data_IF_394444708081
#
_entry.id   IF_394444708081
#
_cell.length_a   1.000
_cell.length_b   1.000
_cell.length_c   1.000
_cell.angle_alpha   90.00
_cell.angle_beta   90.00
_cell.angle_gamma   90.00
#
_symmetry.space_group_name_H-M   'P 1'
#
loop_
_entity.id
_entity.type
_entity.pdbx_description
1 polymer ?
#
# COMPACT_ATOMS: atom_id res chain seq x y z
N UNK A 1 28.46 -18.82 9.82
CA UNK A 1 27.57 -17.63 10.05
C UNK A 1 26.48 -18.32 9.51
N UNK A 2 25.44 -18.35 10.40
CA UNK A 2 24.18 -19.27 10.27
C UNK A 2 23.15 -18.23 10.63
N UNK A 3 22.57 -17.76 10.15
CA UNK A 3 21.37 -16.50 9.79
C UNK A 3 19.97 -16.79 10.53
N UNK A 4 19.97 -15.50 11.13
CA UNK A 4 18.56 -15.10 11.76
C UNK A 4 17.05 -16.07 10.74
N UNK A 5 17.53 -16.62 9.64
CA UNK A 5 16.86 -16.86 9.03
C UNK A 5 15.66 -17.58 9.13
N UNK A 6 15.10 -18.90 10.74
CA UNK A 6 14.17 -19.22 11.84
C UNK A 6 13.11 -18.13 12.04
N UNK A 7 13.57 -17.10 12.79
CA UNK A 7 12.61 -16.17 13.12
C UNK A 7 11.85 -15.36 11.63
N UNK A 8 12.66 -15.14 10.68
CA UNK A 8 11.30 -14.12 9.64
C UNK A 8 10.76 -15.52 9.14
N UNK A 9 10.98 -16.61 9.18
CA UNK A 9 10.01 -17.19 8.38
C UNK A 9 8.75 -17.69 8.72
N UNK A 10 8.46 -17.29 10.02
CA UNK A 10 7.21 -17.62 10.78
C UNK A 10 6.20 -16.37 9.90
N UNK A 11 7.09 -14.93 9.96
CA UNK A 11 6.32 -13.71 10.00
C UNK A 11 6.26 -13.87 8.40
N UNK A 12 6.35 -15.12 7.69
CA UNK A 12 5.91 -15.27 6.74
C UNK A 12 4.19 -15.85 5.94
N UNK A 13 4.35 -16.32 7.60
CA UNK A 13 2.02 -16.79 7.67
C UNK A 13 1.32 -15.75 7.95
N UNK A 14 0.58 -15.58 6.94
CA UNK A 14 -0.81 -14.47 7.46
C UNK A 14 -1.35 -13.90 8.18
N UNK A 15 -1.05 -15.03 8.85
CA UNK A 15 -2.17 -14.93 10.32
C UNK A 15 -1.34 -14.55 11.67
N UNK A 16 0.53 -14.63 11.57
CA UNK A 16 1.39 -14.00 12.31
C UNK A 16 1.74 -12.91 11.89
N UNK A 17 1.63 -12.20 10.78
CA UNK A 17 1.67 -11.29 10.15
C UNK A 17 0.20 -10.42 10.70
N UNK A 18 -0.80 -10.88 10.62
CA UNK A 18 -1.48 -10.05 10.72
C UNK A 18 -1.59 -9.85 12.59
N UNK A 19 -1.52 -10.56 13.22
CA UNK A 19 -1.12 -10.89 14.71
C UNK A 19 -0.03 -9.57 15.31
N UNK A 20 1.07 -9.86 14.55
CA UNK A 20 2.16 -8.84 14.70
C UNK A 20 1.66 -7.56 14.03
N UNK A 21 0.73 -7.50 13.04
CA UNK A 21 0.25 -5.67 12.57
C UNK A 21 -0.96 -5.50 13.52
N UNK A 22 -1.46 -6.17 14.56
CA UNK A 22 -2.33 -6.00 15.70
C UNK A 22 -2.28 -5.26 16.57
N UNK A 23 -0.72 -6.28 17.10
CA UNK A 23 -0.09 -5.75 18.28
C UNK A 23 0.57 -4.36 17.59
N UNK A 24 1.01 -3.99 17.13
CA UNK A 24 1.92 -2.54 16.81
C UNK A 24 1.12 -1.45 16.23
N UNK A 25 -0.25 -2.03 15.96
CA UNK A 25 -1.27 -0.75 15.70
C UNK A 25 -1.71 -0.41 14.07
N UNK A 26 -0.78 -1.52 13.38
CA UNK A 26 -1.13 -1.30 11.87
C UNK A 26 -2.29 -1.62 11.55
N UNK A 27 -3.01 -2.42 11.85
CA UNK A 27 -4.94 -2.46 11.46
C UNK A 27 -5.44 -1.33 11.60
N UNK A 28 -4.97 -0.71 13.10
CA UNK A 28 -5.86 0.74 12.81
C UNK A 28 -5.42 1.78 11.87
N UNK A 29 -4.14 1.58 11.95
CA UNK A 29 -3.31 2.85 10.98
C UNK A 29 -3.98 2.35 9.56
N UNK A 30 -4.08 1.63 8.59
CA UNK A 30 -4.11 1.08 7.83
C UNK A 30 -5.61 1.62 7.59
N UNK A 31 -6.70 1.47 8.45
CA UNK A 31 -8.57 1.76 8.40
C UNK A 31 -8.54 2.99 8.72
N UNK A 32 -7.25 3.59 9.28
CA UNK A 32 -7.67 5.42 9.46
C UNK A 32 -6.83 6.10 8.57
N UNK A 33 -6.19 5.29 7.55
CA UNK A 33 -5.45 5.86 5.93
C UNK A 33 -6.89 5.71 4.92
N UNK A 34 -7.56 4.34 5.07
CA UNK A 34 -8.38 4.20 4.13
C UNK A 34 -9.63 5.03 4.45
N UNK A 35 -10.11 5.32 5.16
CA UNK A 35 -11.59 6.00 5.65
C UNK A 35 -11.28 7.61 5.77
N UNK A 36 -9.79 8.03 6.41
CA UNK A 36 -9.72 9.15 5.78
C UNK A 36 -9.30 10.06 4.42
N UNK A 37 -8.74 8.82 3.48
CA UNK A 37 -7.85 9.51 2.76
C UNK A 37 -8.61 8.78 1.05
N UNK A 38 -8.49 7.50 1.44
CA UNK A 38 -9.55 6.91 0.19
C UNK A 38 -11.11 7.41 0.14
N UNK A 39 -11.65 7.73 1.06
CA UNK A 39 -13.08 8.84 1.31
C UNK A 39 -13.77 8.00 0.34
N UNK A 40 -14.09 6.45 0.23
CA UNK A 40 -14.73 5.57 -0.88
C UNK A 40 -16.10 5.89 -0.10
N UNK A 41 -17.09 5.66 -1.28
CA UNK A 41 -18.02 5.70 -1.19
C UNK A 41 -19.25 4.50 -2.09
N UNK A 42 -20.01 3.87 -1.58
CA UNK A 42 -20.91 2.45 -2.36
C UNK A 42 -20.90 2.60 -3.21
N UNK A 43 -20.55 1.93 -4.29
CA UNK A 43 -20.86 1.66 -5.76
C UNK A 43 -19.37 2.15 -6.42
N UNK A 44 -18.08 2.87 -5.74
CA UNK A 44 -17.29 3.27 -6.11
C UNK A 44 -16.16 1.74 -6.86
N UNK A 45 -15.46 1.68 -7.71
CA UNK A 45 -14.76 1.11 -7.86
C UNK A 45 -13.17 1.05 -7.71
N UNK A 46 -12.52 0.32 -6.66
CA UNK A 46 -11.36 0.26 -5.84
C UNK A 46 -10.78 -0.57 -6.28
N UNK A 47 -9.25 0.01 -6.99
CA UNK A 47 -8.34 -1.14 -7.08
C UNK A 47 -6.77 -0.82 -6.18
N UNK A 48 -6.53 -2.02 -6.08
CA UNK A 48 -5.59 -2.25 -4.52
C UNK A 48 -3.88 -2.57 -5.08
N UNK A 49 -3.37 -2.19 -4.87
CA UNK A 49 -2.06 -2.21 -5.86
C UNK A 49 -1.17 -3.12 -4.87
N UNK A 50 -0.89 -4.51 -4.57
CA UNK A 50 -0.23 -5.09 -3.73
C UNK A 50 -1.23 -5.35 -2.15
N UNK A 51 -2.32 -5.71 -2.67
CA UNK A 51 -3.39 -6.14 -1.70
C UNK A 51 -2.94 -6.65 -0.36
N UNK A 52 -1.88 -7.96 -0.82
CA UNK A 52 -1.69 -8.59 0.30
C UNK A 52 -3.00 -9.64 0.33
N UNK A 53 -3.23 -10.18 1.53
CA UNK A 53 -4.37 -10.53 2.21
C UNK A 53 -5.47 -9.49 1.81
N UNK A 54 -5.84 -8.56 1.52
CA UNK A 54 -6.84 -7.58 0.64
C UNK A 54 -7.38 -7.22 2.08
N UNK A 55 -6.94 -6.98 3.46
CA UNK A 55 -7.03 -6.19 4.50
C UNK A 55 -7.97 -5.27 4.26
N UNK A 56 -7.55 -4.07 3.10
CA UNK A 56 -8.34 -3.00 3.21
C UNK A 56 -9.47 -2.92 2.61
N UNK A 57 -10.14 -3.84 2.32
CA UNK A 57 -11.31 -4.33 2.07
C UNK A 57 -12.34 -4.25 3.39
N UNK A 58 -11.83 -5.01 4.49
CA UNK A 58 -12.40 -4.48 5.75
C UNK A 58 -12.50 -3.17 6.23
N UNK A 59 -12.46 -1.86 5.63
CA UNK A 59 -12.76 -0.47 6.18
C UNK A 59 -12.97 0.03 4.54
N UNK A 60 -13.67 -0.41 3.48
CA UNK A 60 -14.33 0.09 2.71
C UNK A 60 -15.51 -0.09 2.73
N UNK A 61 -16.58 0.85 2.63
CA UNK A 61 -17.72 0.50 1.97
C UNK A 61 -18.22 -0.67 0.76
N UNK A 62 -19.53 -1.21 0.59
CA UNK A 62 -19.64 -1.82 -0.56
C UNK A 62 -19.33 -1.21 -1.87
N UNK A 63 -18.11 -1.61 -2.35
CA UNK A 63 -17.23 -1.18 -3.65
C UNK A 63 -16.94 -2.33 -4.37
N UNK A 64 -17.01 -2.12 -5.36
CA UNK A 64 -16.53 -3.06 -6.79
C UNK A 64 -14.68 -3.47 -6.49
N UNK A 65 -14.33 -4.02 -5.88
CA UNK A 65 -13.43 -4.02 -5.57
C UNK A 65 -12.09 -5.31 -6.20
N UNK A 66 -11.05 -4.62 -6.81
CA UNK A 66 -10.34 -5.10 -7.44
C UNK A 66 -8.89 -5.49 -7.03
N UNK A 67 -8.40 -6.01 -6.23
CA UNK A 67 -6.69 -6.51 -5.71
C UNK A 67 -5.70 -7.29 -6.51
N UNK A 68 -4.88 -6.66 -6.58
CA UNK A 68 -3.57 -7.41 -7.49
C UNK A 68 -2.61 -7.45 -6.12
N UNK A 69 -1.53 -9.15 -6.60
CA UNK A 69 -0.32 -8.46 -5.23
C UNK A 69 0.41 -9.94 -6.12
N UNK A 70 1.78 -9.40 -6.02
CA UNK A 70 2.63 -10.85 -6.72
C UNK A 70 2.48 -11.95 -6.03
N UNK A 71 2.19 -11.92 -5.13
CA UNK A 71 1.95 -13.31 -3.91
C UNK A 71 0.81 -14.10 -3.84
N UNK A 72 0.83 -15.13 -4.51
CA UNK A 72 -0.12 -15.88 -4.61
C UNK A 72 -0.64 -16.75 -3.83
N UNK A 73 0.23 -16.78 -2.48
CA UNK A 73 -0.65 -17.69 -1.25
C UNK A 73 -1.64 -16.16 -0.29
N UNK A 74 -1.08 -15.21 -0.36
CA UNK A 74 -1.94 -14.08 -0.12
C UNK A 74 -3.10 -13.56 -1.23
N UNK A 75 -3.23 -14.10 -2.16
CA UNK A 75 -3.99 -13.93 -3.27
C UNK A 75 -5.06 -14.99 -3.11
N UNK A 76 -4.65 -16.44 -3.06
CA UNK A 76 -5.39 -17.79 -2.48
C UNK A 76 -6.61 -17.06 -1.13
N UNK A 77 -5.06 -16.83 0.02
CA UNK A 77 -5.68 -16.52 1.19
C UNK A 77 -7.08 -15.50 1.20
N UNK A 78 -6.91 -14.59 0.14
CA UNK A 78 -7.68 -13.04 -0.15
C UNK A 78 -9.12 -13.96 -0.57
N UNK A 79 -9.10 -14.64 -1.64
CA UNK A 79 -9.86 -15.32 -2.42
C UNK A 79 -10.70 -16.42 -1.02
N UNK A 80 -10.18 -16.90 -0.36
CA UNK A 80 -11.31 -18.08 0.42
C UNK A 80 -11.64 -17.00 1.41
N UNK A 81 -11.24 -16.05 1.80
CA UNK A 81 -11.49 -15.19 3.14
C UNK A 81 -12.77 -14.07 2.57
N UNK A 82 -12.77 -13.55 1.58
CA UNK A 82 -13.73 -12.30 1.03
C UNK A 82 -14.81 -13.36 0.42
N UNK A 83 -14.15 -14.19 -0.68
CA UNK A 83 -15.06 -14.84 -1.90
C UNK A 83 -15.58 -13.82 -3.02
N UNK A 84 -16.94 -13.82 -2.89
CA UNK A 84 -17.22 -12.36 -3.79
C UNK A 84 -17.36 -11.02 -3.53
N UNK A 85 -16.85 -11.12 -2.67
CA UNK A 85 -16.63 -9.30 -2.07
C UNK A 85 -15.63 -8.57 -2.98
N UNK A 86 -15.18 -9.36 -3.94
CA UNK A 86 -13.61 -8.77 -4.61
C UNK A 86 -13.48 -9.82 -5.90
N UNK A 87 -12.56 -8.87 -6.55
CA UNK A 87 -11.61 -9.82 -7.80
C UNK A 87 -10.42 -9.90 -7.30
N UNK A 88 -9.65 -11.33 -6.55
CA UNK A 88 -8.07 -11.17 -6.35
C UNK A 88 -7.22 -11.61 -7.66
N UNK A 89 -6.23 -11.14 -8.01
CA UNK A 89 -5.22 -11.18 -9.10
C UNK A 89 -3.92 -11.85 -8.78
N UNK A 90 -3.55 -12.51 -9.45
CA UNK A 90 -2.06 -12.56 -8.99
C UNK A 90 -1.17 -12.19 -9.92
N UNK A 91 -0.34 -11.03 -9.54
CA UNK A 91 0.46 -10.45 -10.64
C UNK A 91 0.56 -8.88 -9.87
N UNK A 92 1.67 -8.17 -11.13
CA UNK A 92 2.13 -7.11 -10.69
C UNK A 92 1.52 -5.77 -11.62
N UNK A 93 2.19 -4.37 -11.54
CA UNK A 93 1.44 -3.69 -11.96
C UNK A 93 2.20 -3.42 -13.84
N UNK A 94 3.15 -4.20 -13.87
CA UNK A 94 3.59 -4.30 -15.30
C UNK A 94 2.87 -5.54 -16.16
N UNK A 95 2.87 -6.64 -15.65
CA UNK A 95 2.23 -7.73 -16.10
C UNK A 95 0.91 -7.55 -16.28
N UNK A 96 -0.01 -6.59 -15.67
CA UNK A 96 -1.15 -6.59 -15.45
C UNK A 96 -1.48 -5.35 -16.09
N UNK A 97 -0.61 -4.40 -17.08
CA UNK A 97 -0.85 -3.15 -17.70
C UNK A 97 -2.09 -2.67 -18.73
N UNK A 98 -2.11 -4.21 -19.62
CA UNK A 98 -3.35 -4.77 -20.76
C UNK A 98 -4.74 -4.82 -20.36
N UNK A 99 -4.91 -5.40 -18.97
CA UNK A 99 -5.54 -5.91 -18.18
C UNK A 99 -6.56 -5.17 -18.48
N UNK A 100 -7.64 -4.85 -19.36
CA UNK A 100 -9.28 -3.93 -19.12
C UNK A 100 -10.27 -4.03 -17.70
N UNK A 101 -9.47 -5.04 -17.15
CA UNK A 101 -10.68 -4.76 -15.75
C UNK A 101 -9.68 -3.55 -14.94
N UNK A 102 -8.68 -3.82 -15.00
CA UNK A 102 -7.76 -2.64 -14.10
C UNK A 102 -7.82 -0.73 -15.07
N UNK A 103 -9.27 -0.93 -15.26
CA UNK A 103 -9.54 0.78 -15.68
C UNK A 103 -10.92 1.34 -15.06
N UNK A 104 -10.72 2.97 -15.33
CA UNK A 104 -12.06 3.43 -14.94
C UNK A 104 -11.93 3.53 -13.45
N UNK A 105 -11.30 3.13 -12.71
CA UNK A 105 -11.50 3.15 -11.26
C UNK A 105 -11.66 4.86 -10.87
N UNK A 106 -12.18 4.93 -9.68
CA UNK A 106 -12.45 6.10 -8.75
C UNK A 106 -11.61 6.26 -7.83
N UNK A 107 -10.91 5.15 -7.30
CA UNK A 107 -9.80 5.28 -6.63
C UNK A 107 -9.10 4.09 -6.56
N UNK A 108 -7.53 4.39 -6.86
CA UNK A 108 -6.68 3.77 -6.15
C UNK A 108 -5.61 3.29 -5.06
N UNK A 109 -5.65 2.44 -4.59
CA UNK A 109 -4.72 2.64 -3.15
C UNK A 109 -3.52 1.64 -3.23
N UNK A 110 -2.66 2.08 -2.49
CA UNK A 110 -1.35 1.36 -2.46
C UNK A 110 -0.83 1.30 -1.20
N UNK A 111 -1.08 0.71 -0.37
CA UNK A 111 -0.35 0.91 1.36
C UNK A 111 0.87 -0.48 1.32
N UNK A 112 2.00 0.31 1.61
CA UNK A 112 3.14 -0.25 2.04
C UNK A 112 3.78 -1.07 1.15
N UNK A 113 3.99 -0.34 -0.54
CA UNK A 113 4.04 -0.78 -1.72
C UNK A 113 5.11 0.10 -2.14
N UNK A 114 5.30 1.12 -2.08
CA UNK A 114 6.29 2.07 -2.76
C UNK A 114 7.62 1.89 -2.05
N UNK A 115 7.67 1.36 -0.99
CA UNK A 115 9.07 1.41 -0.07
C UNK A 115 9.65 0.01 -0.42
N UNK A 116 9.16 -0.85 -1.09
CA UNK A 116 9.76 -2.38 -1.63
C UNK A 116 10.40 -2.10 -3.12
N UNK A 117 9.77 -1.21 -3.95
CA UNK A 117 9.91 -0.89 -5.34
C UNK A 117 11.41 -0.02 -5.44
N UNK A 118 12.42 -0.17 -6.80
CA UNK A 118 13.38 0.68 -6.56
C UNK A 118 12.50 1.75 -7.71
N UNK A 119 13.69 3.08 -8.21
CA UNK A 119 12.74 4.68 -7.87
C UNK A 119 11.79 3.99 -9.56
N UNK A 120 12.53 3.61 -10.39
CA UNK A 120 11.61 3.08 -11.91
C UNK A 120 10.13 2.11 -11.61
N UNK A 121 10.55 0.89 -10.83
CA UNK A 121 9.69 0.10 -10.54
C UNK A 121 8.17 0.71 -10.22
N UNK A 122 8.39 2.22 -9.21
CA UNK A 122 7.67 3.45 -8.70
C UNK A 122 6.87 3.82 -9.25
N UNK A 123 7.91 4.52 -10.14
CA UNK A 123 7.33 5.28 -11.38
C UNK A 123 6.47 4.08 -12.12
N UNK A 124 6.61 3.21 -12.73
CA UNK A 124 6.20 1.96 -13.24
C UNK A 124 4.16 2.03 -12.24
N UNK A 125 4.81 1.71 -11.03
CA UNK A 125 3.41 1.67 -10.25
C UNK A 125 2.36 2.91 -10.29
N UNK A 126 3.12 4.05 -9.95
CA UNK A 126 2.21 5.51 -10.04
C UNK A 126 1.27 5.64 -11.09
N UNK A 127 2.21 4.85 -12.41
CA UNK A 127 1.79 5.69 -13.76
C UNK A 127 0.31 4.23 -14.08
N UNK A 128 0.72 3.43 -13.49
CA UNK A 128 -0.11 2.13 -13.96
C UNK A 128 -1.54 2.52 -13.21
N UNK A 129 -1.33 3.21 -12.13
CA UNK A 129 -2.59 3.61 -10.95
C UNK A 129 -3.25 5.08 -11.91
N UNK A 130 -2.19 6.04 -12.33
CA UNK A 130 -2.93 7.17 -12.91
C UNK A 130 -3.59 6.66 -14.54
N UNK A 131 -3.08 5.88 -15.12
CA UNK A 131 -3.60 5.02 -16.28
C UNK A 131 -5.26 3.89 -15.99
N UNK A 132 -5.24 3.53 -14.78
CA UNK A 132 -6.28 2.63 -14.43
C UNK A 132 -7.25 3.46 -13.91
N UNK A 133 -7.19 4.80 -13.06
CA UNK A 133 -8.24 6.12 -12.83
C UNK A 133 -8.78 6.13 -13.65
N UNK A 134 -10.16 6.79 -14.19
CA UNK A 134 -11.03 7.85 -14.48
C UNK A 134 -10.77 9.13 -14.39
N UNK A 135 -11.43 10.24 -14.73
CA UNK A 135 -10.94 11.97 -14.93
C UNK A 135 -11.62 12.12 -13.48
N UNK A 136 -10.78 12.61 -12.86
CA UNK A 136 -11.26 13.09 -11.09
C UNK A 136 -11.15 12.29 -10.18
N UNK A 137 -10.78 10.92 -10.47
CA UNK A 137 -10.44 9.88 -9.38
C UNK A 137 -8.91 10.20 -9.24
N UNK A 138 -8.54 9.10 -7.63
CA UNK A 138 -7.67 9.41 -6.88
C UNK A 138 -6.51 8.05 -6.59
N UNK A 139 -5.61 8.38 -6.69
CA UNK A 139 -4.38 7.35 -5.96
C UNK A 139 -3.72 7.67 -4.22
N UNK A 140 -4.12 6.87 -3.60
CA UNK A 140 -3.82 6.91 -2.39
C UNK A 140 -2.54 6.33 -1.95
N UNK A 141 -1.65 6.57 -1.99
CA UNK A 141 -0.29 5.51 -0.94
C UNK A 141 0.00 6.01 -0.07
N UNK A 142 0.08 4.76 0.85
CA UNK A 142 0.62 5.06 2.30
C UNK A 142 2.02 3.84 2.73
N UNK A 143 3.23 4.93 3.22
CA UNK A 143 4.50 4.24 2.88
C UNK A 143 5.22 4.80 4.41
N UNK A 144 6.04 3.92 4.36
CA UNK A 144 7.31 4.87 5.64
C UNK A 144 8.32 5.65 4.53
N UNK A 145 8.52 6.24 5.50
CA UNK A 145 9.03 7.99 5.27
C UNK A 145 10.28 7.84 6.51
N UNK A 146 11.28 8.61 5.37
CA UNK A 146 12.46 9.53 6.40
C UNK A 146 12.54 10.95 6.77
N UNK A 147 12.17 11.31 8.09
CA UNK A 147 12.38 12.53 8.30
C UNK A 147 13.67 13.08 8.67
N UNK A 148 14.00 14.76 8.57
CA UNK A 148 15.09 15.19 9.52
C UNK A 148 15.07 15.03 10.29
N UNK A 149 16.18 14.82 11.47
CA UNK A 149 16.53 14.37 12.70
C UNK A 149 15.36 13.41 13.78
N UNK A 150 15.74 12.80 12.89
CA UNK A 150 14.48 11.22 13.23
C UNK A 150 15.11 10.60 14.03
N UNK A 151 14.59 10.36 15.10
CA UNK A 151 15.54 9.54 16.62
C UNK A 151 16.17 8.08 16.01
N UNK A 152 16.93 7.81 16.79
CA UNK A 152 17.89 6.79 16.58
C UNK A 152 17.42 5.49 16.61
N UNK A 153 16.29 5.00 17.58
CA UNK A 153 15.85 4.46 17.85
C UNK A 153 14.14 3.95 16.58
N UNK A 154 13.75 5.16 16.20
CA UNK A 154 12.67 4.95 15.07
C UNK A 154 13.63 4.35 13.53
N UNK A 155 14.96 5.06 13.35
CA UNK A 155 15.62 4.86 12.65
C UNK A 155 16.19 3.29 12.38
N UNK A 156 16.62 2.46 13.80
CA UNK A 156 17.02 1.19 13.77
C UNK A 156 15.70 0.48 13.27
N UNK A 157 14.36 0.96 13.76
CA UNK A 157 13.03 -0.28 13.64
C UNK A 157 13.33 -0.24 12.03
N UNK A 158 12.83 1.18 11.29
CA UNK A 158 12.53 1.30 10.03
C UNK A 158 13.80 0.60 9.16
N UNK A 159 15.17 0.72 9.38
CA UNK A 159 15.94 0.39 8.69
C UNK A 159 16.04 -1.43 8.75
N UNK A 160 15.10 -2.28 9.74
CA UNK A 160 15.12 -3.85 9.47
C UNK A 160 13.82 -3.71 8.93
N UNK A 161 12.83 -2.99 8.53
CA UNK A 161 11.67 -3.31 7.64
C UNK A 161 12.41 -3.97 6.52
N UNK A 162 11.84 -4.48 5.83
CA UNK A 162 11.52 -4.96 4.46
C UNK A 162 11.81 -4.55 3.42
N UNK A 163 11.23 -2.91 3.31
CA UNK A 163 11.81 -2.00 2.04
C UNK A 163 12.75 -1.32 2.41
N UNK A 164 13.92 -1.58 1.05
CA UNK A 164 14.81 -0.84 1.13
C UNK A 164 14.61 0.09 0.28
N UNK A 165 13.52 0.74 -0.17
CA UNK A 165 13.31 2.23 -0.80
C UNK A 165 12.81 3.12 0.15
N UNK A 166 12.83 3.06 1.52
CA UNK A 166 12.38 4.10 2.21
C UNK A 166 12.51 5.26 1.83
N UNK A 167 11.67 6.61 0.97
CA UNK A 167 12.25 7.67 0.56
C UNK A 167 11.67 8.83 1.96
N UNK A 168 12.40 10.06 1.76
CA UNK A 168 11.70 11.29 1.96
C UNK A 168 10.67 11.95 1.49
N UNK A 169 9.81 12.61 1.97
CA UNK A 169 8.25 13.29 1.61
C UNK A 169 9.13 13.87 0.48
N UNK A 170 9.85 14.90 0.24
CA UNK A 170 10.33 15.24 -1.15
C UNK A 170 10.85 14.18 -2.13
N UNK A 171 11.57 13.56 -2.11
CA UNK A 171 11.56 12.35 -2.93
C UNK A 171 9.91 11.35 -3.71
N UNK A 172 9.19 11.56 -2.79
CA UNK A 172 8.04 10.50 -2.62
C UNK A 172 7.14 11.48 -3.51
N UNK A 173 6.89 12.93 -3.42
CA UNK A 173 6.55 14.07 -3.63
C UNK A 173 6.86 14.15 -5.56
N UNK A 174 8.06 14.20 -5.68
CA UNK A 174 9.10 14.19 -6.79
C UNK A 174 8.68 12.67 -7.72
N UNK A 175 8.40 11.68 -6.98
CA UNK A 175 8.33 10.38 -8.05
C UNK A 175 6.52 10.87 -8.14
N UNK A 176 5.81 10.94 -7.23
CA UNK A 176 4.49 11.45 -8.06
C UNK A 176 3.89 12.23 -8.93
N UNK A 177 5.23 13.33 -8.88
CA UNK A 177 5.20 14.96 -9.80
C UNK A 177 5.01 14.30 -11.18
N UNK A 178 5.77 13.64 -11.48
CA UNK A 178 6.22 12.81 -12.80
C UNK A 178 5.05 12.84 -13.47
N UNK A 179 3.73 11.68 -12.84
CA UNK A 179 2.94 11.00 -13.23
C UNK A 179 1.30 12.37 -13.13
N UNK A 180 1.73 12.49 -11.73
CA UNK A 180 -0.03 13.74 -11.28
C UNK A 180 0.57 14.83 -10.92
N UNK A 181 -0.52 16.56 -11.55
CA UNK A 181 -0.45 17.18 -11.35
C UNK A 181 -0.35 17.61 -9.94
N UNK A 182 -1.52 17.20 -9.35
CA UNK A 182 -1.63 17.53 -7.95
C UNK A 182 -1.50 16.43 -6.98
N UNK A 183 -0.27 16.71 -6.29
CA UNK A 183 0.16 15.66 -5.22
C UNK A 183 -0.09 16.32 -4.03
N UNK A 184 -0.39 15.81 -2.88
CA UNK A 184 -0.44 16.25 -1.75
C UNK A 184 -0.03 15.18 -0.54
N UNK A 185 0.62 15.38 0.17
CA UNK A 185 1.58 14.78 1.05
C UNK A 185 1.02 14.97 2.46
N UNK A 186 1.24 14.20 3.55
CA UNK A 186 0.61 14.40 5.38
C UNK A 186 1.82 13.53 5.40
N UNK A 187 2.91 14.01 6.23
CA UNK A 187 3.73 12.92 7.47
C UNK A 187 3.08 12.75 8.45
N UNK A 188 3.02 11.26 9.03
CA UNK A 188 2.47 10.88 10.66
C UNK A 188 4.27 10.87 10.90
N UNK A 189 4.40 11.41 12.10
CA UNK A 189 5.54 10.57 12.79
C UNK A 189 4.98 10.00 14.29
N UNK A 190 3.62 9.55 14.63
CA UNK A 190 3.37 9.02 15.60
C UNK A 190 1.78 8.01 15.01
N UNK A 191 2.46 7.37 13.94
CA UNK A 191 1.06 6.53 13.66
C UNK A 191 0.57 5.33 14.03
N UNK A 192 1.95 5.06 15.13
CA UNK A 192 2.05 3.24 15.90
C UNK A 192 2.47 3.44 16.92
N UNK A 193 1.80 2.59 17.54
CA UNK A 193 2.23 2.38 19.36
C UNK A 193 3.89 2.13 19.26
N UNK A 194 4.54 1.87 17.77
CA UNK A 194 6.30 1.61 17.96
C UNK A 194 6.80 2.63 16.90
N UNK A 195 7.79 3.33 17.49
CA UNK A 195 8.76 5.10 16.99
C UNK A 195 8.63 4.54 15.42
N UNK A 196 8.02 4.67 14.31
CA UNK A 196 7.81 4.77 13.16
C UNK A 196 6.75 5.97 12.58
N UNK A 197 7.58 6.32 11.27
CA UNK A 197 7.15 7.20 10.46
C UNK A 197 6.53 6.75 9.00
N UNK A 198 5.68 7.65 8.83
CA UNK A 198 4.61 7.18 7.77
C UNK A 198 4.45 8.41 7.13
N UNK A 199 4.44 8.34 5.63
CA UNK A 199 3.64 9.38 5.01
C UNK A 199 2.47 8.60 4.23
N UNK A 200 1.51 9.55 3.60
CA UNK A 200 0.25 9.49 2.57
C UNK A 200 0.72 10.45 1.79
N UNK A 201 0.77 9.57 0.08
CA UNK A 201 0.33 10.59 -0.41
C UNK A 201 -1.08 10.45 -1.29
N UNK A 202 -1.75 11.32 -1.56
CA UNK A 202 -2.51 11.86 -2.47
C UNK A 202 -2.84 12.74 -3.72
N UNK A 203 -2.59 11.77 -4.76
CA UNK A 203 -3.12 12.45 -6.30
C UNK A 203 -4.24 12.13 -7.11
N UNK A 204 -4.36 13.26 -7.68
CA UNK A 204 -5.87 13.38 -7.93
C UNK A 204 -5.54 13.48 -9.74
N UNK A 205 -6.07 12.76 -10.71
CA UNK A 205 -6.05 12.52 -12.35
C UNK A 205 -6.94 13.39 -12.79
#
# INVERSE_FOLDING_TARGET
MQSNAGLLRWLKMPFLYNLFQGVVGGNALRRRIIQNHARATPGDKVIDIGCGPAQALQSLPDVEYLGLDINPDYIAFARRTYGDKGIFVVGDTRSLRSDTRFKDADIVIAVSVLHHLDDEEAEDCIRFAYDALKGGGRLICHDACWIPNQGAFSKCIMSHDRGRNIRTEQQYRQLAAKVFRNVHTWVDTKPMRIPYVTIVLECEK
#
